data_IF_530958171179
#
_entry.id   IF_530958171179
#
_cell.length_a   1.000
_cell.length_b   1.000
_cell.length_c   1.000
_cell.angle_alpha   90.00
_cell.angle_beta   90.00
_cell.angle_gamma   90.00
#
_symmetry.space_group_name_H-M   'P 1'
#
loop_
_entity.id
_entity.type
_entity.pdbx_description
1 polymer ?
#
# COMPACT_ATOMS: atom_id res chain seq x y z
N UNK A 1 39.31 -14.99 -20.03
CA UNK A 1 38.39 -14.19 -19.96
C UNK A 1 37.44 -14.36 -19.59
N UNK A 2 36.41 -13.82 -18.36
CA UNK A 2 35.51 -14.12 -17.25
C UNK A 2 34.20 -14.58 -18.09
N UNK A 3 34.44 -16.24 -17.32
CA UNK A 3 32.50 -16.62 -17.09
C UNK A 3 32.34 -17.54 -16.16
N UNK A 4 32.23 -16.80 -14.80
CA UNK A 4 32.09 -17.33 -13.53
C UNK A 4 31.08 -16.39 -12.86
N UNK A 5 29.98 -16.66 -12.04
CA UNK A 5 28.85 -16.26 -11.35
C UNK A 5 27.77 -15.83 -12.18
N UNK A 6 26.93 -17.08 -12.52
CA UNK A 6 25.39 -16.52 -12.82
C UNK A 6 25.30 -18.02 -11.82
N UNK A 7 24.72 -18.06 -10.89
CA UNK A 7 24.06 -19.08 -10.20
C UNK A 7 24.70 -18.91 -8.53
N UNK A 8 23.26 -17.90 -8.13
CA UNK A 8 23.39 -17.69 -6.74
C UNK A 8 21.42 -16.43 -6.81
N UNK A 9 20.96 -17.25 -7.53
CA UNK A 9 19.46 -15.92 -7.37
C UNK A 9 18.08 -17.28 -7.69
N UNK A 10 18.19 -18.36 -7.94
CA UNK A 10 17.30 -19.15 -7.71
C UNK A 10 16.64 -20.17 -6.96
N UNK A 11 16.90 -19.80 -6.03
CA UNK A 11 16.72 -20.81 -4.65
C UNK A 11 16.08 -20.89 -3.65
N UNK A 12 15.69 -19.44 -3.42
CA UNK A 12 15.17 -18.84 -2.17
C UNK A 12 13.58 -18.73 -2.47
N UNK A 13 13.16 -19.59 -3.20
CA UNK A 13 11.57 -19.14 -3.87
C UNK A 13 10.39 -20.00 -3.47
N UNK A 14 10.90 -21.46 -2.84
CA UNK A 14 10.26 -22.12 -2.48
C UNK A 14 10.23 -23.32 -1.24
N UNK A 15 10.60 -22.65 -0.22
CA UNK A 15 11.41 -23.00 1.04
C UNK A 15 10.97 -22.75 2.28
N UNK A 16 10.10 -21.40 2.63
CA UNK A 16 9.96 -20.79 3.91
C UNK A 16 8.56 -21.08 4.68
N UNK A 17 7.95 -21.34 3.55
CA UNK A 17 6.75 -22.12 4.15
C UNK A 17 6.96 -23.66 3.58
N UNK A 18 7.93 -24.06 4.12
CA UNK A 18 7.98 -25.52 4.34
C UNK A 18 6.71 -25.87 5.58
N UNK A 19 5.38 -26.71 4.78
CA UNK A 19 4.36 -27.04 5.70
C UNK A 19 4.74 -27.86 6.80
N UNK A 20 4.97 -26.79 8.09
CA UNK A 20 5.62 -27.72 8.94
C UNK A 20 7.03 -27.62 8.78
N UNK A 21 8.21 -27.12 8.67
CA UNK A 21 9.00 -27.53 9.55
C UNK A 21 9.04 -27.58 10.93
N UNK A 22 9.02 -29.19 10.84
CA UNK A 22 8.90 -30.16 12.23
C UNK A 22 9.75 -29.35 13.60
N UNK A 23 9.85 -27.93 13.61
CA UNK A 23 9.87 -27.39 14.85
C UNK A 23 8.81 -27.39 15.84
N UNK A 24 10.44 -28.64 16.44
CA UNK A 24 9.46 -28.73 17.91
C UNK A 24 8.78 -27.89 18.48
N UNK A 25 7.73 -27.99 19.28
CA UNK A 25 7.24 -26.64 20.16
C UNK A 25 8.80 -26.20 21.20
N UNK A 26 9.06 -24.53 21.08
CA UNK A 26 9.64 -23.95 21.72
C UNK A 26 9.09 -22.76 22.62
N UNK A 27 10.02 -22.80 23.66
CA UNK A 27 9.78 -21.64 24.77
C UNK A 27 9.44 -20.68 23.82
N UNK A 28 8.89 -19.32 24.33
CA UNK A 28 9.22 -18.24 23.62
C UNK A 28 10.36 -17.22 23.73
N UNK A 29 10.96 -17.64 25.00
CA UNK A 29 12.87 -17.08 24.90
C UNK A 29 13.48 -17.99 24.16
N UNK A 30 13.65 -19.00 23.52
CA UNK A 30 14.13 -19.87 22.81
C UNK A 30 13.85 -18.91 21.36
N UNK A 31 12.73 -18.81 20.70
CA UNK A 31 12.51 -18.06 20.20
C UNK A 31 12.90 -16.90 19.61
N UNK A 32 12.60 -15.78 20.60
CA UNK A 32 13.52 -14.11 20.54
C UNK A 32 14.74 -14.35 20.63
N UNK A 33 15.77 -15.38 21.20
CA UNK A 33 16.90 -15.61 21.03
C UNK A 33 17.92 -15.94 19.87
N UNK A 34 17.26 -16.58 19.25
CA UNK A 34 17.49 -17.44 17.65
C UNK A 34 17.33 -16.28 16.76
N UNK A 35 16.15 -15.48 17.15
CA UNK A 35 15.61 -14.66 16.08
C UNK A 35 16.70 -13.08 16.53
N UNK A 36 17.14 -12.97 17.81
CA UNK A 36 18.54 -11.87 18.14
C UNK A 36 19.39 -12.21 17.45
N UNK A 37 20.22 -13.37 17.43
CA UNK A 37 21.16 -14.21 16.12
C UNK A 37 20.69 -13.64 14.88
N UNK A 38 19.85 -13.92 13.98
CA UNK A 38 19.53 -14.06 12.51
C UNK A 38 19.43 -12.59 12.45
N UNK A 39 18.91 -11.79 13.14
CA UNK A 39 18.53 -10.23 12.35
C UNK A 39 19.62 -9.29 13.10
N UNK A 40 20.94 -9.74 13.87
CA UNK A 40 21.93 -9.34 13.94
C UNK A 40 22.88 -9.10 12.81
N UNK A 41 22.46 -10.18 11.52
CA UNK A 41 23.59 -10.39 10.34
C UNK A 41 22.67 -9.40 9.35
N UNK A 42 21.03 -9.02 9.27
CA UNK A 42 20.93 -8.02 8.18
C UNK A 42 21.05 -6.49 8.40
N UNK A 43 21.69 -6.14 9.07
CA UNK A 43 21.74 -4.85 9.60
C UNK A 43 23.04 -3.83 9.10
N UNK A 44 23.58 -4.67 7.76
CA UNK A 44 24.90 -4.21 7.77
C UNK A 44 24.81 -2.71 6.22
N UNK A 45 23.51 -2.40 6.37
CA UNK A 45 23.13 -1.47 5.67
C UNK A 45 22.34 -0.11 6.43
N UNK A 46 23.12 0.98 6.70
CA UNK A 46 22.91 2.18 6.92
C UNK A 46 22.39 2.04 8.53
N UNK A 47 22.23 2.94 9.81
CA UNK A 47 21.48 4.12 10.67
C UNK A 47 20.94 3.53 11.38
N UNK A 48 20.49 1.44 11.25
CA UNK A 48 19.77 1.69 12.23
C UNK A 48 19.96 -0.24 12.70
N UNK A 49 21.23 0.09 13.39
CA UNK A 49 21.30 -1.26 13.71
C UNK A 49 20.32 -1.91 14.91
N UNK A 50 19.79 -3.22 15.02
CA UNK A 50 18.88 -4.05 15.78
C UNK A 50 19.44 -4.52 16.38
N UNK A 51 19.35 -4.39 18.14
CA UNK A 51 20.55 -4.97 19.13
C UNK A 51 19.90 -5.96 19.37
N UNK A 52 20.67 -6.78 19.95
CA UNK A 52 19.70 -8.40 20.31
C UNK A 52 18.72 -8.05 21.63
N UNK A 53 19.74 -7.17 22.54
CA UNK A 53 18.48 -6.76 23.76
C UNK A 53 17.34 -5.97 23.48
N UNK A 54 17.31 -5.12 22.32
CA UNK A 54 15.85 -5.13 22.13
C UNK A 54 14.78 -5.90 21.43
N UNK A 55 15.13 -7.34 20.89
CA UNK A 55 14.88 -8.25 20.30
C UNK A 55 13.95 -9.01 21.95
N UNK A 56 15.33 -9.03 23.02
CA UNK A 56 14.99 -9.77 24.09
C UNK A 56 13.88 -8.90 24.99
N UNK A 57 14.11 -7.92 25.15
CA UNK A 57 13.00 -6.58 25.71
C UNK A 57 11.73 -6.68 24.81
N UNK A 58 11.55 -6.87 23.81
CA UNK A 58 10.69 -7.46 22.54
C UNK A 58 9.95 -8.41 23.29
N UNK A 59 10.64 -9.79 23.63
CA UNK A 59 10.10 -10.24 23.94
C UNK A 59 8.79 -10.74 25.59
N UNK A 60 10.11 -9.79 25.98
CA UNK A 60 9.27 -9.89 27.80
C UNK A 60 8.18 -8.96 27.86
N UNK A 61 7.49 -8.27 26.75
CA UNK A 61 6.18 -7.56 26.77
C UNK A 61 4.86 -8.51 26.97
N UNK A 62 4.22 -8.30 28.23
CA UNK A 62 3.03 -9.06 28.42
C UNK A 62 1.85 -8.96 27.02
N UNK A 63 2.10 -7.95 26.14
CA UNK A 63 1.34 -7.96 24.83
C UNK A 63 1.62 -8.96 24.24
N UNK A 64 3.22 -9.23 24.10
CA UNK A 64 3.68 -10.25 23.17
C UNK A 64 2.97 -11.75 23.38
N UNK A 65 3.04 -12.01 23.98
CA UNK A 65 2.27 -13.79 24.47
C UNK A 65 1.00 -13.70 24.21
N UNK A 66 -0.05 -12.49 24.56
CA UNK A 66 -1.25 -12.77 24.02
C UNK A 66 -1.22 -12.44 22.35
N UNK A 67 -0.15 -12.09 21.40
CA UNK A 67 -0.10 -12.04 19.86
C UNK A 67 0.12 -13.42 19.97
N UNK A 68 1.15 -13.98 20.44
CA UNK A 68 1.79 -15.15 20.34
C UNK A 68 0.88 -16.41 19.71
N UNK A 69 -0.32 -16.16 21.47
CA UNK A 69 -1.39 -17.31 21.23
C UNK A 69 -2.03 -17.20 19.70
N UNK A 70 -1.86 -15.58 19.41
CA UNK A 70 -3.03 -15.68 18.20
C UNK A 70 -2.42 -15.69 16.84
N UNK A 71 -1.30 -16.17 17.15
CA UNK A 71 -0.77 -16.94 15.50
C UNK A 71 0.04 -18.05 15.65
N UNK A 72 -0.29 -18.49 16.80
CA UNK A 72 0.87 -19.87 17.32
C UNK A 72 -0.02 -20.89 17.59
N UNK A 73 0.17 -22.15 17.55
CA UNK A 73 -0.02 -23.32 18.08
C UNK A 73 0.07 -23.32 19.94
N UNK A 74 -0.37 -23.40 21.00
CA UNK A 74 0.32 -23.56 21.98
C UNK A 74 -0.02 -24.76 22.91
N UNK A 75 0.89 -25.39 24.01
CA UNK A 75 0.57 -26.26 24.35
C UNK A 75 1.28 -25.89 25.72
N UNK A 76 0.88 -25.94 26.77
CA UNK A 76 1.09 -25.97 28.19
C UNK A 76 1.15 -27.40 28.35
N UNK A 77 2.85 -27.38 28.84
CA UNK A 77 3.28 -28.83 29.16
C UNK A 77 3.60 -28.81 30.91
N UNK A 78 3.73 -27.29 31.38
CA UNK A 78 3.37 -27.07 33.10
C UNK A 78 3.05 -26.15 33.45
N UNK A 79 2.22 -24.94 34.34
CA UNK A 79 1.62 -24.65 34.34
C UNK A 79 2.78 -23.17 33.91
N UNK A 80 4.03 -23.58 34.39
CA UNK A 80 5.09 -22.44 33.89
C UNK A 80 5.56 -22.49 32.72
N UNK A 81 5.40 -23.39 32.04
CA UNK A 81 6.17 -23.90 30.70
C UNK A 81 4.84 -24.00 29.79
N UNK A 82 5.14 -22.73 28.78
CA UNK A 82 4.28 -22.63 27.47
C UNK A 82 5.43 -22.60 26.41
N UNK A 83 4.47 -23.60 25.53
CA UNK A 83 5.44 -24.05 24.17
C UNK A 83 4.85 -23.61 22.70
N UNK A 84 5.08 -22.76 21.82
CA UNK A 84 4.77 -22.19 21.02
C UNK A 84 5.45 -22.84 19.68
N UNK A 85 4.86 -22.92 18.50
CA UNK A 85 4.93 -23.63 17.66
C UNK A 85 4.18 -22.59 16.33
N UNK A 86 4.52 -21.80 15.46
CA UNK A 86 3.87 -21.01 14.04
C UNK A 86 3.11 -21.68 13.88
N UNK A 87 1.53 -21.62 13.35
CA UNK A 87 0.74 -21.80 12.69
C UNK A 87 0.12 -21.12 11.54
N UNK A 88 0.44 -21.34 9.90
CA UNK A 88 -0.11 -20.79 9.25
C UNK A 88 -1.41 -20.65 8.99
N UNK A 89 -2.60 -21.56 9.73
CA UNK A 89 -3.92 -21.17 9.35
C UNK A 89 -4.71 -20.48 10.18
N UNK A 90 -3.68 -20.21 11.35
CA UNK A 90 -4.16 -19.14 12.69
C UNK A 90 -3.22 -17.71 12.08
N UNK A 91 -2.63 -17.76 11.59
CA UNK A 91 -1.58 -16.53 10.88
C UNK A 91 -2.34 -15.77 9.80
N UNK A 92 -2.95 -16.88 8.87
CA UNK A 92 -3.87 -16.17 8.06
C UNK A 92 -5.22 -16.01 9.03
N UNK A 93 -5.87 -16.39 9.28
CA UNK A 93 -7.00 -16.03 9.74
C UNK A 93 -7.07 -14.43 10.88
N UNK A 94 -5.77 -14.38 11.60
CA UNK A 94 -5.26 -13.34 12.22
C UNK A 94 -5.53 -11.87 11.48
N UNK A 95 -4.55 -12.71 10.23
CA UNK A 95 -4.41 -11.59 8.96
C UNK A 95 -6.01 -11.25 8.39
N UNK A 96 -6.65 -12.13 8.15
CA UNK A 96 -7.95 -11.44 7.65
C UNK A 96 -8.76 -10.55 8.62
N UNK A 97 -8.59 -10.97 9.74
CA UNK A 97 -9.05 -10.45 10.58
C UNK A 97 -8.80 -8.87 10.57
N UNK A 98 -7.42 -8.47 10.81
CA UNK A 98 -6.68 -7.47 10.48
C UNK A 98 -7.28 -6.63 9.52
N UNK A 99 -7.37 -7.27 8.36
CA UNK A 99 -7.82 -6.64 7.00
C UNK A 99 -9.19 -6.56 7.31
N UNK A 100 -10.25 -6.98 7.48
CA UNK A 100 -11.75 -6.54 8.29
C UNK A 100 -12.00 -5.81 8.72
N UNK A 101 -11.08 -5.68 9.58
CA UNK A 101 -10.94 -4.43 10.35
C UNK A 101 -10.47 -2.86 9.74
N UNK A 102 -9.47 -2.98 9.36
CA UNK A 102 -8.80 -2.18 8.48
C UNK A 102 -9.65 -1.94 7.18
N UNK A 103 -10.46 -2.79 6.40
CA UNK A 103 -11.73 -2.56 5.43
C UNK A 103 -12.48 -1.46 5.85
N UNK A 104 -12.60 -1.95 7.35
CA UNK A 104 -13.87 -1.45 7.83
C UNK A 104 -14.03 0.66 7.10
N UNK A 105 -15.45 1.26 6.94
CA UNK A 105 -14.77 2.38 6.61
C UNK A 105 -14.49 3.67 7.59
N UNK A 106 -14.94 3.34 8.69
CA UNK A 106 -14.58 4.49 9.86
C UNK A 106 -12.59 4.27 9.97
N UNK A 107 -11.95 3.27 9.63
CA UNK A 107 -10.68 3.02 9.86
C UNK A 107 -10.03 3.38 8.93
N UNK A 108 -10.87 3.65 7.33
CA UNK A 108 -10.15 4.30 6.08
C UNK A 108 -10.21 5.42 6.37
N UNK A 109 -11.10 6.21 6.70
CA UNK A 109 -12.05 7.85 6.41
C UNK A 109 -10.31 8.48 7.48
N UNK A 110 -9.59 7.57 8.35
CA UNK A 110 -8.41 8.51 9.24
C UNK A 110 -7.79 8.51 8.34
N UNK A 111 -6.89 8.11 6.83
CA UNK A 111 -6.53 7.86 6.06
C UNK A 111 -6.42 8.86 5.04
N UNK A 112 -6.23 9.96 4.56
CA UNK A 112 -6.56 11.10 3.59
C UNK A 112 -5.32 10.26 2.91
N UNK A 113 -4.10 9.66 2.47
CA UNK A 113 -4.03 9.22 1.33
C UNK A 113 -4.62 7.73 0.92
N UNK A 114 -5.02 6.58 1.50
CA UNK A 114 -5.97 5.89 1.56
C UNK A 114 -7.17 6.28 0.25
N UNK A 115 -7.71 7.62 0.97
CA UNK A 115 -9.04 8.21 0.62
C UNK A 115 -8.48 8.90 -0.61
N UNK A 116 -7.77 9.37 -1.07
CA UNK A 116 -7.05 9.98 -2.23
C UNK A 116 -6.87 9.06 -3.10
N UNK A 117 -5.91 7.75 -3.08
CA UNK A 117 -5.82 7.13 -3.80
C UNK A 117 -7.29 5.92 -4.43
N UNK A 118 -8.38 6.14 -3.35
CA UNK A 118 -9.75 5.27 -3.96
C UNK A 118 -10.15 6.87 -4.82
N UNK A 119 -10.25 7.74 -4.45
CA UNK A 119 -10.89 8.85 -5.40
C UNK A 119 -10.30 8.82 -6.28
N UNK A 120 -8.90 9.42 -6.71
CA UNK A 120 -7.95 8.68 -8.48
C UNK A 120 -8.05 7.78 -8.73
N UNK A 121 -8.61 6.46 -8.17
CA UNK A 121 -9.21 5.03 -9.09
C UNK A 121 -10.67 5.23 -9.27
N UNK A 122 -11.26 6.61 -8.92
CA UNK A 122 -12.62 6.33 -8.99
C UNK A 122 -13.28 5.99 -8.59
N UNK A 123 -13.35 4.98 -7.09
CA UNK A 123 -14.27 4.83 -6.70
C UNK A 123 -15.11 4.88 -5.46
N UNK A 124 -15.04 6.61 -5.39
CA UNK A 124 -15.54 7.10 -4.68
C UNK A 124 -17.24 7.60 -5.49
N UNK A 125 -17.05 7.30 -6.44
CA UNK A 125 -18.31 7.65 -7.39
C UNK A 125 -20.02 7.06 -7.02
N UNK A 126 -21.28 7.16 -6.67
CA UNK A 126 -22.28 7.43 -6.87
C UNK A 126 -22.36 6.12 -7.40
N UNK A 127 -22.87 4.51 -6.85
CA UNK A 127 -23.31 3.67 -8.14
C UNK A 127 -22.34 2.49 -7.88
N UNK A 128 -21.13 2.57 -7.42
CA UNK A 128 -20.02 1.91 -7.01
C UNK A 128 -19.71 1.14 -6.06
N UNK A 129 -20.57 1.10 -5.32
CA UNK A 129 -20.47 0.64 -3.68
C UNK A 129 -19.64 -0.88 -3.49
N UNK A 130 -19.80 -1.87 -4.34
CA UNK A 130 -19.40 -2.87 -4.41
C UNK A 130 -18.06 -2.96 -5.15
N UNK A 131 -17.76 -2.01 -5.71
CA UNK A 131 -16.34 -2.14 -6.30
C UNK A 131 -15.41 -1.20 -5.28
N UNK A 132 -16.12 -0.22 -4.79
CA UNK A 132 -15.63 0.48 -3.42
C UNK A 132 -14.93 -0.22 -2.34
N UNK A 133 -16.14 -1.52 -1.80
CA UNK A 133 -15.77 -2.69 -0.85
C UNK A 133 -14.77 -3.06 -1.52
N UNK A 134 -14.57 -3.85 -2.21
CA UNK A 134 -13.53 -4.58 -2.87
C UNK A 134 -11.95 -3.76 -3.08
N UNK A 135 -12.61 -2.04 -3.67
CA UNK A 135 -11.32 -1.43 -3.24
C UNK A 135 -10.76 -1.25 -1.87
N UNK A 136 -11.50 -0.86 -1.19
CA UNK A 136 -10.90 -0.71 0.61
C UNK A 136 -10.27 -2.00 1.23
N UNK A 137 -10.59 -3.48 0.67
CA UNK A 137 -10.33 -4.63 0.75
C UNK A 137 -8.74 -4.83 0.01
N UNK A 138 -8.40 -4.36 -0.57
CA UNK A 138 -7.26 -4.28 -1.54
C UNK A 138 -6.66 -3.28 -0.88
N UNK A 139 -6.70 -2.03 -0.69
CA UNK A 139 -6.04 -1.46 0.26
C UNK A 139 -5.98 -1.40 1.56
N UNK A 140 -6.08 -2.41 2.30
CA UNK A 140 -6.06 -2.80 2.96
C UNK A 140 -5.29 -3.56 3.36
N UNK A 141 -5.35 -4.70 2.41
CA UNK A 141 -4.34 -6.18 1.92
C UNK A 141 -2.79 -5.52 1.71
N UNK A 142 -2.82 -4.13 0.83
CA UNK A 142 -1.83 -3.48 0.57
C UNK A 142 -1.35 -2.64 1.91
N UNK A 143 -1.91 -2.03 2.78
CA UNK A 143 -1.24 -1.38 3.74
C UNK A 143 -0.55 -2.56 4.86
N UNK A 144 -1.24 -3.43 5.09
CA UNK A 144 -0.55 -5.05 5.83
C UNK A 144 0.49 -5.56 5.05
N UNK A 145 0.68 -5.33 3.92
CA UNK A 145 1.54 -5.71 3.10
C UNK A 145 2.98 -5.84 3.08
N UNK A 146 2.94 -4.22 3.67
CA UNK A 146 4.01 -3.42 4.29
C UNK A 146 4.84 -3.85 4.89
N UNK A 147 4.31 -4.66 5.93
CA UNK A 147 5.14 -5.14 7.50
C UNK A 147 4.96 -7.00 7.32
N UNK A 148 4.54 -7.87 5.97
CA UNK A 148 4.57 -8.81 5.62
C UNK A 148 5.95 -9.51 4.70
N UNK A 149 6.44 -10.36 4.96
CA UNK A 149 7.57 -10.62 4.03
C UNK A 149 6.64 -10.91 2.79
N UNK A 150 7.45 -10.91 1.84
CA UNK A 150 6.64 -11.08 0.16
C UNK A 150 6.14 -12.51 0.13
N UNK A 151 6.02 -13.75 0.74
CA UNK A 151 5.97 -14.72 1.20
C UNK A 151 4.46 -14.82 2.03
N UNK A 152 4.00 -14.10 3.04
CA UNK A 152 3.39 -14.02 3.68
C UNK A 152 2.08 -13.28 3.02
N UNK A 153 2.97 -12.55 2.30
CA UNK A 153 1.31 -11.79 1.34
C UNK A 153 1.40 -12.63 0.43
N UNK A 154 1.54 -13.34 -0.45
CA UNK A 154 1.15 -14.16 -1.49
C UNK A 154 0.27 -15.28 -1.06
N UNK A 155 0.92 -15.63 -0.02
CA UNK A 155 -0.36 -16.62 1.01
C UNK A 155 -1.29 -15.79 1.56
N UNK A 156 -1.48 -14.69 1.92
CA UNK A 156 -2.38 -14.22 2.02
C UNK A 156 -3.70 -13.43 0.91
N UNK A 157 -2.95 -13.48 -0.06
CA UNK A 157 -3.89 -12.71 -1.19
C UNK A 157 -4.59 -13.90 -1.71
N UNK A 158 -3.39 -15.07 -1.86
CA UNK A 158 -3.95 -16.74 -2.41
C UNK A 158 -5.55 -17.00 -1.59
N UNK A 159 -5.00 -16.76 -0.13
CA UNK A 159 -6.51 -16.98 0.98
C UNK A 159 -7.53 -16.42 0.55
N UNK A 160 -7.51 -15.13 -0.19
CA UNK A 160 -8.95 -14.40 -0.48
C UNK A 160 -9.26 -14.84 -2.08
N UNK A 161 -8.05 -15.89 -2.74
CA UNK A 161 -8.43 -15.87 -4.21
C UNK A 161 -9.22 -17.80 -3.71
N UNK A 162 -9.18 -18.18 -2.86
CA UNK A 162 -9.54 -19.71 -2.56
C UNK A 162 -10.98 -19.37 -1.88
N UNK A 163 -10.82 -19.21 -1.15
CA UNK A 163 -12.14 -18.76 -0.25
C UNK A 163 -13.20 -17.83 -1.09
N UNK A 164 -13.28 -16.85 -1.47
CA UNK A 164 -14.01 -15.96 -2.19
C UNK A 164 -13.67 -15.94 -3.71
N UNK A 165 -14.38 -17.08 -4.51
CA UNK A 165 -14.48 -17.01 -5.84
C UNK A 165 -14.70 -15.73 -6.52
N UNK A 166 -15.91 -15.45 -5.79
CA UNK A 166 -16.82 -13.97 -6.47
C UNK A 166 -15.57 -12.80 -5.92
N UNK A 167 -15.00 -13.18 -5.03
CA UNK A 167 -13.78 -12.12 -4.79
C UNK A 167 -12.70 -11.73 -5.98
N UNK A 168 -12.68 -12.82 -6.52
CA UNK A 168 -11.38 -12.98 -7.54
C UNK A 168 -11.84 -12.05 -8.61
N UNK A 169 -13.05 -12.52 -9.09
CA UNK A 169 -14.38 -11.74 -10.18
C UNK A 169 -14.46 -10.06 -9.65
N UNK A 170 -14.43 -9.88 -9.05
CA UNK A 170 -14.44 -8.31 -8.34
C UNK A 170 -13.04 -7.82 -8.73
N UNK A 171 -12.18 -8.30 -7.97
CA UNK A 171 -10.84 -8.03 -8.44
C UNK A 171 -9.99 -7.95 -9.74
N UNK A 172 -10.59 -9.01 -10.47
CA UNK A 172 -10.66 -8.60 -12.13
C UNK A 172 -11.17 -7.54 -12.63
N UNK A 173 -12.22 -7.33 -11.87
CA UNK A 173 -13.67 -6.17 -12.89
C UNK A 173 -13.01 -5.20 -12.07
N UNK A 174 -11.99 -4.54 -11.31
CA UNK A 174 -11.47 -3.49 -10.32
C UNK A 174 -10.30 -3.57 -11.08
N UNK A 175 -9.43 -4.41 -11.29
CA UNK A 175 -8.18 -4.27 -12.71
C UNK A 175 -8.73 -3.55 -13.58
N UNK A 176 -9.70 -4.31 -14.41
CA UNK A 176 -10.33 -3.82 -15.53
C UNK A 176 -10.88 -2.33 -15.91
N UNK A 177 -11.45 -2.01 -14.55
CA UNK A 177 -12.01 -0.65 -14.59
C UNK A 177 -10.68 0.51 -14.11
N UNK A 178 -9.71 0.32 -13.26
CA UNK A 178 -8.42 0.73 -13.39
C UNK A 178 -7.63 0.74 -14.47
N UNK A 179 -7.35 -0.59 -14.94
CA UNK A 179 -6.76 -0.03 -16.57
C UNK A 179 -7.79 0.51 -17.50
N UNK A 180 -8.97 0.79 -17.53
CA UNK A 180 -9.34 1.75 -18.08
C UNK A 180 -9.18 3.18 -17.75
N UNK A 181 -9.27 3.28 -16.50
CA UNK A 181 -9.39 5.01 -16.41
C UNK A 181 -7.89 5.10 -16.75
N UNK A 182 -6.45 4.23 -15.93
CA UNK A 182 -5.40 4.49 -16.37
C UNK A 182 -5.08 4.78 -17.83
N UNK A 183 -6.04 4.05 -18.78
CA UNK A 183 -5.56 4.42 -19.67
C UNK A 183 -6.33 5.68 -20.57
N UNK A 184 -7.47 5.79 -19.98
CA UNK A 184 -8.33 7.38 -20.37
C UNK A 184 -7.45 8.69 -19.78
N UNK A 185 -6.72 8.10 -18.48
CA UNK A 185 -5.54 9.47 -18.17
C UNK A 185 -4.42 9.36 -18.95
N UNK A 186 -3.98 8.43 -19.28
CA UNK A 186 -2.78 8.17 -20.07
C UNK A 186 -3.14 9.20 -21.55
N UNK A 187 -4.19 8.80 -22.14
CA UNK A 187 -4.44 9.62 -23.70
C UNK A 187 -4.93 10.79 -23.43
N UNK A 188 -5.40 11.15 -22.56
CA UNK A 188 -5.66 12.71 -22.34
C UNK A 188 -4.26 13.15 -21.87
N UNK A 189 -3.31 12.92 -21.39
CA UNK A 189 -2.00 13.38 -21.39
C UNK A 189 -1.15 13.19 -22.32
N UNK A 190 -1.30 12.21 -23.01
CA UNK A 190 -0.35 12.25 -24.58
C UNK A 190 -1.25 13.63 -25.46
N UNK A 191 -2.27 14.02 -25.19
CA UNK A 191 -2.89 14.74 -26.07
C UNK A 191 -2.50 16.37 -25.77
N UNK A 192 -2.18 16.73 -24.39
CA UNK A 192 -1.84 17.74 -23.88
C UNK A 192 0.32 18.28 -24.81
N UNK A 193 0.34 17.23 -25.33
CA UNK A 193 2.06 16.93 -25.70
C UNK A 193 2.16 17.41 -27.18
N UNK A 194 0.81 17.55 -27.99
CA UNK A 194 1.08 17.77 -29.35
C UNK A 194 0.80 18.92 -30.02
N UNK A 195 1.62 19.89 -29.61
CA UNK A 195 0.76 21.35 -29.84
C UNK A 195 2.30 22.35 -29.73
N UNK A 196 2.81 22.44 -30.88
CA UNK A 196 3.19 23.68 -31.40
C UNK A 196 4.93 23.32 -31.05
N UNK A 197 5.65 22.36 -32.45
CA UNK A 197 7.57 22.76 -32.92
C UNK A 197 7.59 23.44 -34.14
N UNK A 198 7.28 24.66 -34.61
CA UNK A 198 8.03 25.37 -35.35
C UNK A 198 7.54 26.48 -35.93
N UNK A 199 8.19 27.86 -35.07
CA UNK A 199 9.20 28.26 -35.68
C UNK A 199 9.64 29.59 -34.76
N UNK A 200 10.72 29.58 -35.55
CA UNK A 200 12.28 31.13 -34.99
C UNK A 200 11.97 32.01 -33.09
N UNK A 201 13.20 32.18 -33.05
CA UNK A 201 13.68 33.03 -31.92
C UNK A 201 13.55 34.47 -32.17
N UNK A 202 13.56 35.13 -31.34
CA UNK A 202 13.83 35.97 -31.31
C UNK A 202 13.80 36.72 -29.72
N UNK A 203 15.06 37.28 -29.28
CA UNK A 203 15.53 37.39 -28.04
C UNK A 203 14.40 38.71 -27.47
N UNK A 204 15.01 38.61 -26.21
CA UNK A 204 14.12 40.22 -25.60
C UNK A 204 13.89 39.81 -23.82
N UNK A 205 14.76 39.86 -22.53
CA UNK A 205 15.02 40.71 -21.73
C UNK A 205 13.52 40.80 -21.09
N UNK A 206 13.88 40.51 -19.49
CA UNK A 206 13.45 40.98 -18.22
C UNK A 206 11.92 41.13 -17.30
N UNK A 207 11.85 40.23 -16.46
CA UNK A 207 11.62 40.66 -14.97
C UNK A 207 9.80 40.89 -14.82
N UNK A 208 9.73 39.69 -14.41
CA UNK A 208 8.73 39.34 -13.06
C UNK A 208 7.75 38.01 -12.47
N UNK A 209 7.88 37.89 -11.59
CA UNK A 209 7.41 36.77 -10.28
C UNK A 209 6.14 35.90 -10.72
N UNK A 210 6.54 34.82 -10.88
CA UNK A 210 4.82 34.17 -10.01
C UNK A 210 3.65 34.05 -10.87
N UNK A 211 2.92 33.77 -11.25
CA UNK A 211 1.36 33.11 -11.26
C UNK A 211 1.23 31.86 -11.62
N UNK A 212 0.12 31.45 -10.19
CA UNK A 212 -0.20 30.28 -10.06
C UNK A 212 -1.04 29.66 -11.36
N UNK A 213 -1.08 28.07 -12.14
CA UNK A 213 -2.43 27.91 -12.88
C UNK A 213 -3.33 28.17 -12.22
N UNK A 214 -4.11 28.49 -13.09
CA UNK A 214 -5.83 28.88 -12.99
C UNK A 214 -6.42 27.87 -12.97
N UNK A 215 -7.38 27.29 -12.02
CA UNK A 215 -8.04 26.33 -11.74
C UNK A 215 -9.09 26.13 -13.15
N UNK A 216 -9.39 24.96 -13.55
CA UNK A 216 -10.30 25.18 -15.06
C UNK A 216 -11.93 25.38 -14.91
N UNK A 217 -12.44 25.79 -13.59
CA UNK A 217 -13.08 26.80 -13.59
C UNK A 217 -13.39 28.36 -13.82
N UNK A 218 -11.74 28.78 -14.17
CA UNK A 218 -11.81 30.25 -14.37
C UNK A 218 -11.50 30.17 -16.15
N UNK A 219 -11.45 28.78 -16.66
CA UNK A 219 -10.86 28.65 -18.26
C UNK A 219 -12.70 28.80 -18.76
N UNK A 220 -13.29 27.76 -18.13
CA UNK A 220 -14.52 28.08 -18.58
C UNK A 220 -15.85 29.18 -18.82
N UNK A 221 -15.56 30.00 -17.77
CA UNK A 221 -16.15 31.50 -17.50
C UNK A 221 -14.90 32.63 -18.48
N UNK A 222 -13.96 32.04 -19.36
CA UNK A 222 -13.31 32.70 -20.30
C UNK A 222 -13.73 32.48 -21.76
N UNK A 223 -14.62 31.73 -22.16
CA UNK A 223 -15.85 31.23 -23.24
C UNK A 223 -17.06 31.90 -23.23
N UNK A 224 -17.12 32.81 -22.38
CA UNK A 224 -18.40 34.45 -22.34
C UNK A 224 -17.69 35.43 -23.01
N UNK A 225 -18.55 35.95 -24.38
CA UNK A 225 -18.21 36.47 -25.28
C UNK A 225 -18.44 38.00 -24.68
N UNK A 226 -17.18 38.72 -23.73
CA UNK A 226 -17.44 39.92 -22.66
C UNK A 226 -17.16 41.38 -24.06
N UNK A 227 -17.52 41.01 -25.19
CA UNK A 227 -16.94 42.16 -26.22
C UNK A 227 -18.31 42.28 -26.50
N UNK A 228 -19.19 43.27 -25.00
CA UNK A 228 -20.16 43.77 -25.50
C UNK A 228 -20.69 44.43 -24.04
N UNK A 229 -20.49 43.79 -22.37
CA UNK A 229 -20.64 44.13 -21.79
C UNK A 229 -19.82 45.30 -21.07
N UNK A 230 -20.90 46.35 -20.60
CA UNK A 230 -20.23 47.53 -19.86
C UNK A 230 -19.09 47.38 -18.66
N UNK A 231 -17.98 47.85 -19.51
CA UNK A 231 -17.17 47.83 -18.41
C UNK A 231 -17.28 47.89 -16.68
N UNK A 232 -17.00 47.60 -15.61
CA UNK A 232 -17.72 48.38 -14.59
C UNK A 232 -16.82 49.64 -13.96
N UNK A 233 -15.62 49.39 -14.99
CA UNK A 233 -15.19 51.28 -15.00
C UNK A 233 -16.10 52.05 -15.08
N UNK A 234 -17.00 52.11 -15.43
CA UNK A 234 -18.05 53.14 -15.87
C UNK A 234 -19.11 53.46 -14.70
N UNK A 235 -19.10 52.72 -13.11
CA UNK A 235 -20.03 52.87 -12.63
C UNK A 235 -19.13 53.49 -11.67
N UNK A 236 -17.40 53.39 -11.11
CA UNK A 236 -17.17 54.19 -10.34
C UNK A 236 -16.34 55.26 -10.93
N UNK A 237 -17.15 56.65 -11.62
CA UNK A 237 -16.84 57.57 -11.15
C UNK A 237 -16.98 58.50 -10.04
N UNK A 238 -15.84 58.38 -9.16
CA UNK A 238 -16.28 59.21 -8.07
C UNK A 238 -15.94 60.72 -8.56
N UNK A 239 -17.17 61.30 -7.84
CA UNK A 239 -17.56 63.27 -8.10
C UNK A 239 -17.51 63.53 -9.52
#
# INVERSE_FOLDING_TARGET
MSRRRLGHLQDLGAGFWSDGNTGNFRPADDIFEDASVKLQGIGETDDASISAKDIIRFGSLACVEDALKSICDVKEITPEIVVYRMSQPKVLTYLRNKVSRLSAPEALEVSRTTIRNLARDGLMEDGKEVLLQVGRTRAACDLISHYLSPEVKASLLGSYEWVFGRLKESFKELDVYLKRINGEVAATAVETKKGKGKDKATAGDDKKRKGSKASQGVEKLKKVNVNGMAKLSSFFKKA
#
